data_IF_720999743261
#
_entry.id   IF_720999743261
#
_cell.length_a   1.000
_cell.length_b   1.000
_cell.length_c   1.000
_cell.angle_alpha   90.00
_cell.angle_beta   90.00
_cell.angle_gamma   90.00
#
_symmetry.space_group_name_H-M   'P 1'
#
loop_
_entity.id
_entity.type
_entity.pdbx_description
1 polymer ?
#
# COMPACT_ATOMS: atom_id res chain seq x y z
N UNK A 1 -4.51 71.92 -23.89
CA UNK A 1 -3.21 71.38 -22.41
C UNK A 1 -4.07 70.42 -21.64
N UNK A 2 -5.10 71.50 -20.86
CA UNK A 2 -5.50 71.31 -19.24
C UNK A 2 -6.06 69.62 -20.13
N UNK A 3 -7.45 69.37 -21.04
CA UNK A 3 -7.84 68.11 -21.65
C UNK A 3 -6.82 66.55 -21.80
N UNK A 4 -5.74 67.36 -21.86
CA UNK A 4 -4.46 66.05 -22.98
C UNK A 4 -4.23 65.55 -21.60
N UNK A 5 -3.85 66.61 -20.69
CA UNK A 5 -3.07 65.67 -19.35
C UNK A 5 -4.24 65.12 -18.19
N UNK A 6 -5.70 65.64 -18.55
CA UNK A 6 -6.54 64.89 -17.44
C UNK A 6 -6.15 63.43 -18.10
N UNK A 7 -6.60 63.33 -19.44
CA UNK A 7 -6.69 62.16 -19.96
C UNK A 7 -5.43 61.51 -19.92
N UNK A 8 -4.03 61.54 -20.05
CA UNK A 8 -2.60 60.83 -19.37
C UNK A 8 -3.06 60.68 -17.90
N UNK A 9 -3.24 61.63 -16.95
CA UNK A 9 -3.63 61.19 -15.46
C UNK A 9 -4.50 60.33 -14.93
N UNK A 10 -5.48 60.16 -16.12
CA UNK A 10 -6.59 58.81 -15.73
C UNK A 10 -6.19 57.77 -16.34
N UNK A 11 -5.41 57.37 -17.53
CA UNK A 11 -4.56 56.51 -18.15
C UNK A 11 -3.97 56.28 -17.23
N UNK A 12 -2.92 56.81 -16.80
CA UNK A 12 -1.79 56.44 -15.79
C UNK A 12 -2.72 56.01 -14.66
N UNK A 13 -3.21 56.54 -13.91
CA UNK A 13 -4.03 55.72 -12.94
C UNK A 13 -4.99 54.54 -13.10
N UNK A 14 -5.14 54.28 -14.79
CA UNK A 14 -5.83 53.22 -14.29
C UNK A 14 -4.72 52.00 -15.04
N UNK A 15 -4.13 52.36 -15.52
CA UNK A 15 -2.46 51.22 -15.99
C UNK A 15 -1.99 50.71 -14.65
N UNK A 16 -1.77 51.95 -13.60
CA UNK A 16 -1.12 51.22 -12.01
C UNK A 16 -2.15 50.65 -11.13
N UNK A 17 -3.36 51.05 -11.83
CA UNK A 17 -4.41 50.08 -10.64
C UNK A 17 -4.52 49.22 -11.48
N UNK A 18 -4.48 48.92 -12.32
CA UNK A 18 -4.10 47.56 -13.49
C UNK A 18 -2.80 46.31 -13.08
N UNK A 19 -1.89 47.25 -12.79
CA UNK A 19 -0.46 46.72 -12.26
C UNK A 19 -0.72 46.01 -10.66
N UNK A 20 -1.43 47.17 -9.74
CA UNK A 20 -1.53 46.64 -8.74
C UNK A 20 -2.31 45.69 -8.16
N UNK A 21 -3.41 45.14 -8.90
CA UNK A 21 -4.72 44.34 -8.91
C UNK A 21 -4.64 42.97 -9.61
N UNK A 22 -2.44 42.86 -8.93
CA UNK A 22 -2.31 41.25 -9.21
C UNK A 22 -3.24 40.22 -8.46
N UNK A 23 -4.74 40.01 -8.73
CA UNK A 23 -5.19 39.17 -8.08
C UNK A 23 -4.44 37.91 -7.54
N UNK A 24 -3.64 37.79 -5.86
CA UNK A 24 -3.25 36.54 -5.99
C UNK A 24 -4.43 35.70 -5.64
N UNK A 25 -4.43 34.49 -6.21
CA UNK A 25 -5.65 33.29 -5.33
C UNK A 25 -4.93 32.87 -3.86
N UNK A 26 -5.29 33.10 -3.23
CA UNK A 26 -5.73 32.64 -1.62
C UNK A 26 -5.13 31.44 -1.60
N UNK A 27 -4.07 30.99 -0.91
CA UNK A 27 -4.01 28.99 -1.12
C UNK A 27 -5.36 28.97 -0.12
N UNK A 28 -5.55 27.94 -0.42
CA UNK A 28 -6.74 27.18 0.33
C UNK A 28 -6.01 26.68 1.75
N UNK A 29 -6.66 27.14 2.58
CA UNK A 29 -5.47 26.42 3.75
C UNK A 29 -6.28 25.13 4.47
N UNK A 30 -5.61 24.05 5.23
CA UNK A 30 -6.13 23.13 5.68
C UNK A 30 -7.63 23.04 6.23
N UNK A 31 -7.38 24.13 7.39
CA UNK A 31 -8.34 24.24 8.41
C UNK A 31 -9.95 25.01 7.03
N UNK A 32 -9.72 25.76 6.14
CA UNK A 32 -10.67 25.85 4.90
C UNK A 32 -11.47 24.73 3.95
N UNK A 33 -10.64 23.28 4.13
CA UNK A 33 -10.74 22.43 2.91
C UNK A 33 -10.29 20.96 3.62
N UNK A 34 -10.75 20.16 4.44
CA UNK A 34 -10.61 18.82 5.15
C UNK A 34 -9.63 18.05 4.31
N UNK A 35 -10.31 18.35 2.49
CA UNK A 35 -9.09 17.29 1.73
C UNK A 35 -8.02 17.19 2.04
N UNK A 36 -7.44 18.45 2.25
CA UNK A 36 -5.96 18.28 2.01
C UNK A 36 -5.24 17.61 3.50
N UNK A 37 -6.49 17.27 4.09
CA UNK A 37 -6.00 16.42 5.55
C UNK A 37 -5.71 14.95 4.96
N UNK A 38 -6.08 14.34 4.04
CA UNK A 38 -6.50 13.26 3.77
C UNK A 38 -5.15 12.62 3.37
N UNK A 39 -5.44 11.41 3.38
CA UNK A 39 -3.74 10.73 2.74
C UNK A 39 -4.03 10.35 0.70
N UNK A 40 -5.06 10.65 0.28
CA UNK A 40 -4.54 10.65 -0.87
C UNK A 40 -4.33 12.11 -1.43
N UNK A 41 -4.52 13.20 -0.53
CA UNK A 41 -3.84 14.67 -1.02
C UNK A 41 -2.35 14.37 -0.36
N UNK A 42 -2.71 14.25 0.95
CA UNK A 42 -0.95 14.40 1.60
C UNK A 42 0.50 13.28 1.38
N UNK A 43 -0.31 12.12 1.06
CA UNK A 43 0.25 10.45 0.75
C UNK A 43 1.07 10.34 2.11
N UNK A 44 0.54 11.02 3.91
CA UNK A 44 1.45 10.74 4.50
C UNK A 44 1.66 9.70 5.25
N UNK A 45 0.60 8.89 4.56
CA UNK A 45 1.08 7.22 4.90
C UNK A 45 2.14 6.52 4.07
N UNK A 46 2.54 6.75 2.97
CA UNK A 46 3.95 6.59 2.42
C UNK A 46 5.06 7.21 3.03
N UNK A 47 5.06 8.53 3.52
CA UNK A 47 6.17 9.46 3.74
C UNK A 47 6.20 8.80 5.21
N UNK A 48 5.41 8.70 6.13
CA UNK A 48 6.04 8.02 7.23
C UNK A 48 6.33 6.61 7.73
N UNK A 49 6.29 5.68 6.46
CA UNK A 49 7.00 4.20 6.37
C UNK A 49 8.13 4.22 5.63
N UNK A 50 8.46 5.41 4.66
CA UNK A 50 9.73 6.05 4.77
C UNK A 50 10.74 6.42 5.11
N UNK A 51 10.00 7.51 6.25
CA UNK A 51 11.13 8.21 6.77
C UNK A 51 12.03 7.60 8.02
N UNK A 52 13.41 8.16 8.25
CA UNK A 52 14.57 7.37 9.19
C UNK A 52 14.06 6.95 10.46
N UNK A 53 13.07 8.46 10.42
CA UNK A 53 12.84 8.03 12.02
C UNK A 53 12.22 7.37 12.89
N UNK A 54 11.15 6.44 11.45
CA UNK A 54 10.47 5.70 11.83
C UNK A 54 11.33 4.25 11.40
N UNK A 55 12.83 4.28 11.45
CA UNK A 55 13.66 3.21 10.78
C UNK A 55 13.10 2.87 9.02
N UNK A 56 12.83 4.16 8.36
CA UNK A 56 12.17 3.42 6.97
C UNK A 56 13.45 3.68 5.98
N UNK A 57 13.24 3.48 4.69
CA UNK A 57 14.04 3.36 3.71
C UNK A 57 14.90 4.37 3.21
N UNK A 58 14.42 5.27 3.99
CA UNK A 58 15.44 7.00 3.80
C UNK A 58 16.62 6.64 4.61
N UNK A 59 16.39 5.96 5.60
CA UNK A 59 18.11 5.66 6.38
C UNK A 59 18.90 4.69 5.44
N UNK A 60 18.40 4.42 4.45
CA UNK A 60 19.70 3.46 3.29
C UNK A 60 19.67 4.09 2.67
N UNK A 61 18.71 5.17 1.73
CA UNK A 61 19.16 6.28 0.07
C UNK A 61 19.62 7.37 1.10
N UNK A 62 19.12 7.75 2.60
CA UNK A 62 19.52 9.23 2.21
C UNK A 62 19.12 10.19 1.47
N UNK A 63 17.36 9.96 1.28
CA UNK A 63 17.15 11.01 -0.13
C UNK A 63 15.61 10.93 0.93
N UNK A 64 15.11 12.18 1.30
CA UNK A 64 13.74 12.55 1.62
C UNK A 64 12.80 12.05 1.24
N UNK A 65 11.31 11.71 1.44
CA UNK A 65 10.31 11.24 0.79
C UNK A 65 9.89 12.30 -0.48
N UNK A 66 9.78 13.76 -0.11
CA UNK A 66 10.01 14.99 -0.73
C UNK A 66 10.61 15.31 -1.58
N UNK A 67 11.87 14.17 -1.83
CA UNK A 67 12.63 14.48 -2.14
C UNK A 67 12.21 14.93 -4.12
N UNK A 68 12.39 15.60 -5.23
CA UNK A 68 12.09 15.52 -6.75
C UNK A 68 12.70 14.27 -7.04
N UNK A 69 14.00 13.65 -6.60
CA UNK A 69 14.50 12.15 -7.13
C UNK A 69 13.35 11.02 -6.93
N UNK A 70 12.26 11.35 -6.61
CA UNK A 70 11.76 10.18 -5.91
C UNK A 70 10.37 10.43 -6.35
N UNK A 71 10.29 9.34 -7.35
CA UNK A 71 8.96 9.22 -8.42
C UNK A 71 7.85 8.56 -7.48
N UNK A 72 7.81 8.76 -6.03
CA UNK A 72 7.03 8.55 -5.28
C UNK A 72 5.75 9.45 -5.09
N UNK A 73 5.50 10.56 -5.58
CA UNK A 73 4.90 11.46 -5.71
C UNK A 73 3.31 11.36 -6.83
N UNK A 74 3.53 10.58 -7.75
CA UNK A 74 2.44 10.11 -8.95
C UNK A 74 1.53 9.89 -8.79
N UNK A 75 1.46 9.67 -6.85
CA UNK A 75 -0.20 8.98 -6.23
C UNK A 75 -1.02 10.00 -5.70
N UNK A 76 0.13 11.09 -5.74
CA UNK A 76 -0.77 12.66 -4.93
C UNK A 76 -1.79 13.37 -5.43
N UNK A 77 -3.04 13.35 -4.82
CA UNK A 77 -4.08 14.05 -5.30
C UNK A 77 -4.16 15.49 -5.11
N UNK A 78 -3.55 16.21 -6.66
CA UNK A 78 -3.55 17.79 -6.51
C UNK A 78 -4.69 18.56 -6.68
N UNK A 79 -5.45 17.69 -7.52
CA UNK A 79 -7.06 18.06 -8.10
C UNK A 79 -8.16 17.33 -7.69
N UNK A 80 -9.49 17.82 -7.66
CA UNK A 80 -10.78 16.85 -8.01
C UNK A 80 -11.07 16.45 -9.04
N UNK A 81 -9.96 17.03 -10.30
CA UNK A 81 -10.13 16.36 -12.10
C UNK A 81 -9.63 15.04 -11.87
N UNK A 82 -8.59 14.80 -10.85
CA UNK A 82 -7.68 13.56 -10.92
C UNK A 82 -9.20 12.32 -11.53
N UNK A 83 -10.07 12.39 -10.43
CA UNK A 83 -11.03 11.14 -10.23
C UNK A 83 -12.45 12.16 -10.71
N UNK A 84 -12.91 13.10 -10.71
CA UNK A 84 -14.12 13.65 -10.93
C UNK A 84 -14.87 14.06 -13.00
N UNK A 85 -13.38 14.74 -12.91
CA UNK A 85 -13.58 15.21 -14.54
C UNK A 85 -14.34 14.05 -15.46
N UNK A 86 -15.27 15.14 -16.44
CA UNK A 86 -15.29 14.88 -17.23
C UNK A 86 -15.65 15.44 -18.53
N UNK A 87 -15.40 15.26 -19.87
CA UNK A 87 -15.23 15.56 -20.97
C UNK A 87 -16.52 15.34 -21.58
N UNK A 88 -17.72 16.25 -22.22
CA UNK A 88 -18.43 16.10 -23.21
C UNK A 88 -19.22 16.98 -23.90
N UNK A 89 -18.61 16.96 -25.50
CA UNK A 89 -19.19 17.65 -26.26
C UNK A 89 -17.94 19.09 -25.97
N UNK A 90 -16.74 19.05 -25.81
CA UNK A 90 -15.25 19.32 -25.47
C UNK A 90 -16.05 20.52 -24.08
N UNK A 91 -16.74 20.28 -23.08
CA UNK A 91 -17.15 20.98 -22.06
C UNK A 91 -16.35 19.74 -20.84
N UNK A 92 -15.86 20.79 -19.67
CA UNK A 92 -15.55 20.23 -18.77
C UNK A 92 -16.62 19.94 -17.29
N UNK A 93 -16.76 18.80 -17.02
CA UNK A 93 -17.43 19.04 -16.10
C UNK A 93 -17.11 17.62 -14.95
N UNK A 94 -17.56 17.92 -13.50
CA UNK A 94 -17.81 17.52 -12.27
C UNK A 94 -18.60 16.36 -12.28
N UNK A 95 -18.36 14.88 -12.03
CA UNK A 95 -19.28 13.98 -11.62
C UNK A 95 -19.03 12.78 -10.67
N UNK A 96 -19.82 12.62 -9.81
CA UNK A 96 -19.68 11.54 -8.86
C UNK A 96 -19.29 10.24 -9.77
N UNK A 97 -20.34 10.09 -10.71
CA UNK A 97 -20.52 8.63 -10.97
C UNK A 97 -18.94 8.31 -11.94
N UNK A 98 -18.39 9.33 -12.45
CA UNK A 98 -16.60 8.96 -12.92
C UNK A 98 -16.23 9.02 -11.85
N UNK A 99 -16.26 9.52 -10.81
CA UNK A 99 -15.27 9.42 -9.54
C UNK A 99 -15.46 7.81 -8.69
N UNK A 100 -16.52 7.28 -9.27
CA UNK A 100 -16.81 5.39 -9.04
C UNK A 100 -16.81 4.77 -9.87
N UNK A 101 -16.05 5.44 -11.09
CA UNK A 101 -15.52 4.17 -12.29
C UNK A 101 -13.99 3.76 -11.22
N UNK A 102 -13.68 2.24 -11.24
CA UNK A 102 -12.55 1.84 -10.57
C UNK A 102 -11.21 2.11 -11.41
N UNK A 103 -11.52 2.21 -12.14
CA UNK A 103 -10.01 2.07 -13.73
C UNK A 103 -9.40 3.54 -12.83
N UNK A 104 -10.57 4.32 -12.24
CA UNK A 104 -9.57 5.68 -11.77
C UNK A 104 -8.45 5.17 -10.80
N UNK A 105 -9.10 4.59 -9.40
CA UNK A 105 -8.96 4.03 -8.25
C UNK A 105 -7.41 3.22 -8.67
N UNK A 106 -7.60 2.29 -9.74
CA UNK A 106 -6.90 1.42 -10.25
C UNK A 106 -5.36 1.63 -10.96
N UNK A 107 -5.60 3.35 -11.43
CA UNK A 107 -4.74 3.79 -12.16
C UNK A 107 -3.39 4.11 -10.89
N UNK A 108 -3.84 4.26 -9.59
CA UNK A 108 -2.65 4.48 -8.79
C UNK A 108 -2.57 3.11 -7.67
N UNK A 109 -3.86 2.43 -7.48
CA UNK A 109 -3.48 1.30 -6.97
C UNK A 109 -3.35 -0.05 -7.82
N UNK A 110 -2.04 -0.13 -8.28
CA UNK A 110 -1.69 -0.88 -9.28
C UNK A 110 -1.41 -2.32 -9.11
N UNK A 111 -0.83 -2.10 -7.62
CA UNK A 111 -1.11 -3.47 -6.46
C UNK A 111 -2.02 -4.06 -6.96
N UNK A 112 -3.40 -3.57 -6.49
CA UNK A 112 -4.61 -4.22 -6.48
C UNK A 112 -4.94 -4.78 -7.73
N UNK A 113 -4.74 -3.60 -9.11
CA UNK A 113 -4.88 -4.38 -10.49
C UNK A 113 -4.41 -5.34 -10.75
N UNK A 114 -2.96 -5.26 -10.43
CA UNK A 114 -2.20 -6.60 -10.16
C UNK A 114 -2.84 -8.22 -9.58
N UNK A 115 -2.98 -8.29 -8.16
CA UNK A 115 -3.85 -8.86 -7.37
C UNK A 115 -5.53 -9.46 -8.43
N UNK A 116 -6.19 -8.81 -9.17
CA UNK A 116 -6.92 -8.72 -9.60
C UNK A 116 -7.02 -9.48 -10.96
N UNK A 117 -6.11 -9.39 -11.67
CA UNK A 117 -5.53 -10.11 -12.83
C UNK A 117 -4.94 -11.38 -12.57
N UNK A 118 -4.13 -11.91 -11.66
CA UNK A 118 -3.77 -12.67 -11.20
C UNK A 118 -4.89 -13.75 -10.50
N UNK A 119 -5.73 -13.08 -10.07
CA UNK A 119 -6.76 -14.01 -9.74
C UNK A 119 -7.84 -14.54 -10.62
N UNK A 120 -8.22 -13.43 -11.79
CA UNK A 120 -8.69 -14.06 -12.72
C UNK A 120 -8.22 -15.02 -13.93
N UNK A 121 -6.91 -14.55 -14.29
CA UNK A 121 -6.33 -15.65 -14.56
C UNK A 121 -6.50 -17.12 -14.15
N UNK A 122 -6.28 -16.97 -12.86
CA UNK A 122 -6.09 -18.27 -11.85
C UNK A 122 -7.62 -18.83 -11.54
N UNK A 123 -8.39 -18.19 -12.41
CA UNK A 123 -9.88 -18.60 -12.03
C UNK A 123 -10.62 -18.30 -10.55
N UNK A 124 -10.08 -17.53 -9.74
CA UNK A 124 -10.13 -17.16 -8.43
C UNK A 124 -10.48 -16.03 -7.69
N UNK A 125 -11.66 -15.76 -8.51
CA UNK A 125 -11.69 -14.04 -8.03
C UNK A 125 -12.38 -13.65 -6.96
N UNK A 126 -12.09 -12.68 -6.71
CA UNK A 126 -12.75 -12.55 -4.74
C UNK A 126 -14.07 -12.45 -4.94
N UNK A 127 -14.79 -13.23 -4.04
CA UNK A 127 -15.89 -13.46 -3.43
C UNK A 127 -16.88 -12.06 -3.80
N UNK A 128 -16.57 -11.11 -3.32
CA UNK A 128 -17.38 -9.88 -3.37
C UNK A 128 -17.65 -9.18 -5.08
N UNK A 129 -16.09 -9.05 -5.19
CA UNK A 129 -15.96 -8.51 -6.98
C UNK A 129 -16.92 -9.90 -7.58
N UNK A 130 -16.70 -11.27 -7.99
CA UNK A 130 -17.79 -11.99 -8.16
C UNK A 130 -19.46 -11.06 -7.90
N UNK A 131 -19.83 -11.15 -7.10
CA UNK A 131 -21.46 -10.25 -6.90
C UNK A 131 -21.03 -9.07 -7.12
N UNK A 132 -20.15 -8.28 -7.99
CA UNK A 132 -20.43 -7.36 -8.42
C UNK A 132 -19.82 -5.81 -7.60
N UNK A 133 -19.44 -6.32 -6.40
CA UNK A 133 -18.80 -5.03 -5.75
C UNK A 133 -17.86 -4.41 -6.21
N UNK A 134 -17.68 -3.19 -6.12
CA UNK A 134 -16.61 -1.98 -6.34
C UNK A 134 -16.31 -1.55 -5.09
N UNK A 135 -14.72 -1.17 -5.67
CA UNK A 135 -13.99 -0.04 -4.66
C UNK A 135 -14.95 0.38 -3.52
N UNK A 136 -15.76 1.32 -3.76
CA UNK A 136 -16.92 2.43 -2.92
C UNK A 136 -17.71 1.67 -2.17
N UNK A 137 -17.83 -0.19 -2.59
CA UNK A 137 -18.94 -0.20 -1.70
C UNK A 137 -18.19 -0.85 -0.38
N UNK A 138 -17.42 -0.91 -0.63
CA UNK A 138 -16.30 -1.05 0.82
C UNK A 138 -16.02 0.08 1.44
N UNK A 139 -15.43 1.18 0.34
CA UNK A 139 -14.51 2.15 1.13
C UNK A 139 -15.76 3.13 1.07
N UNK A 140 -15.19 4.57 1.60
CA UNK A 140 -16.84 5.39 2.56
C UNK A 140 -15.97 6.64 1.39
N UNK A 141 -16.22 7.40 0.96
CA UNK A 141 -15.77 8.72 0.51
C UNK A 141 -15.17 9.49 1.66
N UNK A 142 -15.15 9.39 2.85
CA UNK A 142 -14.68 10.11 3.92
C UNK A 142 -13.06 9.42 4.04
N UNK A 143 -12.79 8.06 3.57
CA UNK A 143 -11.72 7.59 3.34
C UNK A 143 -10.61 8.21 2.72
N UNK A 144 -11.61 8.33 1.03
CA UNK A 144 -10.91 8.76 0.11
C UNK A 144 -10.78 10.55 0.38
N UNK A 145 -11.91 11.43 0.62
CA UNK A 145 -11.56 12.85 1.04
C UNK A 145 -11.10 13.08 2.51
N UNK A 146 -11.34 12.24 3.15
CA UNK A 146 -10.41 12.41 4.53
C UNK A 146 -12.02 13.11 5.65
N UNK A 147 -11.38 12.83 7.00
CA UNK A 147 -12.36 13.91 7.77
C UNK A 147 -11.85 14.97 8.65
N UNK A 148 -10.80 15.14 7.88
CA UNK A 148 -10.45 16.49 9.29
C UNK A 148 -8.65 16.44 9.88
N UNK A 149 -9.01 15.05 10.30
CA UNK A 149 -7.59 14.11 10.88
C UNK A 149 -6.72 13.82 9.63
N UNK A 150 -5.56 13.89 10.13
CA UNK A 150 -3.96 13.54 9.27
C UNK A 150 -3.95 12.16 10.22
N UNK A 151 -3.98 11.46 9.65
CA UNK A 151 -3.42 10.27 9.73
C UNK A 151 -1.85 9.95 9.01
N UNK A 152 -1.62 9.20 10.09
CA UNK A 152 0.34 8.99 9.46
C UNK A 152 0.05 7.31 8.55
N UNK A 153 -1.33 6.60 9.05
CA UNK A 153 -1.39 5.70 7.52
C UNK A 153 -2.55 5.15 7.59
N UNK A 154 -3.04 4.43 6.38
CA UNK A 154 -3.64 3.61 6.02
C UNK A 154 -4.60 3.12 6.97
N UNK A 155 -3.40 2.24 8.02
CA UNK A 155 -3.61 1.54 9.08
C UNK A 155 -3.48 2.16 10.18
N UNK A 156 -3.65 3.21 10.47
CA UNK A 156 -3.88 4.11 11.98
C UNK A 156 -4.97 3.55 12.10
N UNK A 157 -5.33 3.66 13.31
CA UNK A 157 -7.18 3.50 13.97
C UNK A 157 -8.28 4.25 13.74
N UNK A 158 -9.11 4.14 12.64
CA UNK A 158 -10.20 5.03 12.34
C UNK A 158 -10.08 5.67 11.01
N UNK A 159 -8.54 5.62 10.32
CA UNK A 159 -8.52 5.83 8.94
C UNK A 159 -8.91 5.21 7.78
N UNK A 160 -9.42 3.64 7.96
CA UNK A 160 -10.56 3.12 7.45
C UNK A 160 -10.92 2.36 7.97
N UNK A 161 -12.89 2.79 7.36
CA UNK A 161 -14.06 2.11 8.34
C UNK A 161 -14.50 0.77 7.91
N UNK A 162 -13.60 0.59 6.59
CA UNK A 162 -14.24 -0.85 5.80
C UNK A 162 -13.41 -2.09 6.62
N UNK A 163 -14.67 -3.02 7.31
CA UNK A 163 -14.46 -3.65 8.16
C UNK A 163 -15.38 -5.04 7.51
N UNK A 164 -15.27 -6.36 7.93
CA UNK A 164 -16.57 -7.57 7.35
C UNK A 164 -17.11 -7.50 8.11
N UNK A 165 -17.23 -7.25 9.68
CA UNK A 165 -18.18 -7.12 10.82
C UNK A 165 -19.47 -5.94 10.21
N UNK A 166 -18.94 -5.45 9.10
CA UNK A 166 -20.48 -4.06 8.71
C UNK A 166 -21.51 -4.87 7.62
N UNK A 167 -20.65 -5.97 6.83
CA UNK A 167 -21.76 -6.79 6.39
C UNK A 167 -21.88 -8.17 6.54
N UNK A 168 -20.96 -8.57 7.83
CA UNK A 168 -21.49 -9.97 7.85
C UNK A 168 -21.16 -9.92 9.46
N UNK A 169 -22.41 -9.16 9.66
CA UNK A 169 -22.37 -9.27 11.75
C UNK A 169 -22.50 -10.57 12.30
N UNK A 170 -23.03 -11.27 11.85
CA UNK A 170 -22.78 -12.96 12.12
C UNK A 170 -22.18 -13.89 11.31
N UNK A 171 -21.14 -14.97 11.84
CA UNK A 171 -20.40 -15.45 11.25
C UNK A 171 -21.47 -17.13 11.29
N UNK A 172 -20.72 -18.14 10.57
CA UNK A 172 -21.61 -19.30 10.44
C UNK A 172 -20.34 -19.54 11.69
N UNK A 173 -20.92 -20.14 12.41
CA UNK A 173 -20.12 -21.01 13.31
C UNK A 173 -19.60 -22.15 12.57
N UNK A 174 -17.95 -22.33 13.25
CA UNK A 174 -17.35 -23.60 12.92
C UNK A 174 -16.12 -23.66 13.85
N UNK A 175 -15.47 -24.62 13.98
CA UNK A 175 -14.31 -25.17 14.64
C UNK A 175 -13.82 -24.03 15.00
N UNK A 176 -13.62 -23.41 13.70
CA UNK A 176 -12.34 -22.31 13.32
C UNK A 176 -12.44 -21.53 14.34
N UNK A 177 -13.35 -20.84 14.23
CA UNK A 177 -14.59 -19.80 14.41
C UNK A 177 -14.18 -19.77 16.49
N UNK A 178 -15.04 -21.13 16.40
CA UNK A 178 -15.11 -21.59 18.18
C UNK A 178 -14.00 -21.50 18.95
N UNK A 179 -12.62 -22.11 18.27
CA UNK A 179 -10.95 -22.01 18.86
C UNK A 179 -10.93 -20.83 18.59
N UNK A 180 -10.37 -20.45 17.61
CA UNK A 180 -10.06 -18.92 17.60
C UNK A 180 -10.68 -17.52 18.47
N UNK A 181 -11.73 -17.49 18.16
CA UNK A 181 -12.39 -16.24 18.54
C UNK A 181 -12.30 -15.29 18.20
N UNK A 182 -12.20 -13.88 18.83
CA UNK A 182 -12.18 -12.80 18.26
C UNK A 182 -10.23 -12.46 18.72
N UNK A 183 -9.10 -13.63 18.54
CA UNK A 183 -7.92 -13.51 18.37
C UNK A 183 -7.45 -13.06 17.37
N UNK A 184 -7.91 -13.87 16.35
CA UNK A 184 -7.66 -13.50 14.88
C UNK A 184 -8.42 -12.75 14.42
N UNK A 185 -8.10 -11.92 13.47
CA UNK A 185 -8.94 -10.74 12.38
C UNK A 185 -9.37 -11.75 11.06
N UNK A 186 -10.56 -11.47 10.53
CA UNK A 186 -11.21 -11.99 9.36
C UNK A 186 -10.27 -12.74 8.32
N UNK A 187 -9.28 -11.34 7.78
CA UNK A 187 -8.50 -11.53 6.96
C UNK A 187 -7.52 -12.66 7.46
N UNK A 188 -6.97 -12.88 8.53
CA UNK A 188 -6.12 -13.89 8.62
C UNK A 188 -6.25 -15.33 8.21
N UNK A 189 -7.73 -15.48 7.81
CA UNK A 189 -8.15 -17.24 7.49
C UNK A 189 -8.96 -16.24 5.54
N UNK A 190 -9.81 -15.33 5.98
CA UNK A 190 -10.30 -15.54 4.52
C UNK A 190 -9.27 -14.72 3.40
N UNK A 191 -8.66 -14.39 3.42
CA UNK A 191 -7.22 -13.48 2.83
C UNK A 191 -6.93 -14.78 1.67
N UNK A 192 -6.81 -15.10 0.40
CA UNK A 192 -6.21 -16.13 -0.56
C UNK A 192 -4.78 -15.88 -0.29
N UNK A 193 -4.37 -15.00 -0.61
CA UNK A 193 -2.91 -14.40 -0.93
C UNK A 193 -2.64 -12.84 -1.22
N UNK A 194 -1.59 -12.35 -1.02
CA UNK A 194 -1.18 -11.13 -1.37
C UNK A 194 0.05 -11.34 -2.64
N UNK A 195 -0.15 -9.88 -3.31
CA UNK A 195 1.36 -9.75 -4.05
C UNK A 195 1.65 -8.72 -3.57
N UNK A 196 3.40 -9.02 -3.67
CA UNK A 196 4.57 -8.76 -3.24
C UNK A 196 5.12 -8.11 -4.20
N UNK A 197 6.14 -7.08 -3.73
CA UNK A 197 6.98 -6.68 -5.37
C UNK A 197 8.04 -6.75 -4.04
N UNK A 198 9.00 -7.77 -5.12
CA UNK A 198 10.48 -7.83 -4.82
C UNK A 198 11.52 -7.16 -5.56
N UNK A 199 12.32 -6.42 -5.33
CA UNK A 199 14.04 -5.97 -5.72
C UNK A 199 13.01 -4.50 -6.03
N UNK A 200 12.30 -4.22 -5.18
CA UNK A 200 12.14 -2.61 -5.86
C UNK A 200 13.07 -1.82 -5.67
N UNK A 201 13.44 -1.28 -7.07
CA UNK A 201 14.86 -0.91 -7.36
C UNK A 201 15.12 0.50 -7.18
N UNK A 202 15.68 1.04 -6.39
CA UNK A 202 15.70 2.04 -5.87
C UNK A 202 16.58 3.20 -6.67
N UNK A 203 17.50 2.88 -8.00
CA UNK A 203 18.50 3.35 -8.08
C UNK A 203 17.97 3.60 -9.84
N UNK A 204 17.04 2.67 -10.28
CA UNK A 204 16.46 3.20 -11.52
C UNK A 204 15.21 4.31 -10.94
N UNK A 205 14.56 4.48 -9.63
CA UNK A 205 13.62 5.52 -9.30
C UNK A 205 14.33 7.15 -9.15
N UNK A 206 15.45 6.96 -8.98
CA UNK A 206 16.06 7.75 -8.79
C UNK A 206 16.79 8.31 -10.14
N UNK A 207 17.56 7.69 -10.57
CA UNK A 207 18.05 8.03 -11.82
C UNK A 207 17.65 7.89 -13.81
N UNK A 208 16.64 6.87 -13.32
CA UNK A 208 15.42 7.33 -14.59
C UNK A 208 13.86 7.46 -14.33
N UNK A 209 13.68 7.90 -13.51
CA UNK A 209 11.89 7.82 -12.57
C UNK A 209 11.30 6.52 -13.10
N UNK A 210 12.10 5.46 -12.98
CA UNK A 210 11.18 4.21 -13.46
C UNK A 210 11.36 2.93 -12.22
N UNK A 211 9.80 2.68 -11.78
CA UNK A 211 9.75 1.83 -11.19
C UNK A 211 9.95 0.51 -11.90
N UNK A 212 10.74 -0.24 -11.38
CA UNK A 212 10.91 -1.80 -11.32
C UNK A 212 11.23 -2.51 -10.35
N UNK A 213 10.59 -3.81 -10.17
CA UNK A 213 10.28 -4.67 -9.39
C UNK A 213 9.49 -5.77 -10.28
N UNK A 214 9.89 -7.04 -9.18
CA UNK A 214 9.63 -8.12 -9.36
C UNK A 214 8.31 -8.67 -8.37
N UNK A 215 7.03 -8.87 -9.33
CA UNK A 215 6.15 -9.40 -8.53
C UNK A 215 6.08 -10.64 -8.31
N UNK A 216 5.47 -10.85 -7.04
CA UNK A 216 5.23 -12.43 -6.64
C UNK A 216 4.12 -12.88 -6.13
N UNK A 217 2.88 -14.02 -5.98
CA UNK A 217 1.73 -13.60 -4.88
C UNK A 217 1.61 -15.29 -4.68
N UNK A 218 0.59 -15.78 -4.21
CA UNK A 218 0.78 -16.70 -3.44
C UNK A 218 1.22 -16.88 -1.66
N UNK A 219 1.55 -16.05 -1.17
CA UNK A 219 1.72 -15.42 0.23
C UNK A 219 0.74 -14.64 0.68
N UNK A 220 0.65 -15.16 2.00
CA UNK A 220 -0.11 -14.50 3.21
C UNK A 220 0.62 -14.68 4.43
N UNK A 221 0.83 -13.04 4.46
CA UNK A 221 1.59 -13.24 5.92
C UNK A 221 0.94 -12.81 7.06
N UNK A 222 1.67 -13.61 8.28
CA UNK A 222 0.42 -13.45 9.82
C UNK A 222 1.43 -12.42 10.60
N UNK A 223 0.36 -11.12 11.14
CA UNK A 223 1.02 -10.28 12.06
C UNK A 223 0.38 -9.91 13.17
N UNK A 224 0.90 -9.35 14.34
CA UNK A 224 -0.06 -8.64 15.32
C UNK A 224 -0.27 -7.27 14.82
N UNK A 225 -1.89 -6.90 14.57
CA UNK A 225 -2.26 -5.64 14.64
C UNK A 225 -3.29 -5.26 15.30
N UNK A 226 -3.75 -3.96 16.29
CA UNK A 226 -5.11 -3.96 16.80
C UNK A 226 -5.17 -4.48 17.89
N UNK A 227 -4.36 -5.78 18.22
CA UNK A 227 -4.20 -6.57 19.36
C UNK A 227 -4.38 -8.60 19.03
N UNK A 228 -4.96 -8.15 17.45
CA UNK A 228 -5.18 -9.77 17.29
C UNK A 228 -3.89 -9.93 15.69
N UNK A 229 -4.07 -11.37 15.55
CA UNK A 229 -3.43 -11.70 14.31
C UNK A 229 -4.18 -11.57 12.80
N UNK A 230 -3.91 -10.99 12.23
CA UNK A 230 -4.26 -10.37 10.89
C UNK A 230 -3.21 -10.86 9.76
N UNK A 231 -3.70 -10.63 8.50
CA UNK A 231 -3.04 -10.67 7.04
C UNK A 231 -2.04 -9.23 7.14
N UNK A 232 -0.96 -10.00 6.33
CA UNK A 232 0.11 -9.09 6.27
C UNK A 232 0.37 -9.49 5.34
N UNK A 233 1.41 -8.05 4.27
CA UNK A 233 2.06 -8.27 3.14
C UNK A 233 4.04 -7.79 3.21
N UNK A 234 4.72 -7.98 2.13
CA UNK A 234 6.12 -7.81 2.34
C UNK A 234 5.99 -7.35 1.58
N UNK A 235 7.33 -6.78 1.10
CA UNK A 235 7.87 -5.61 0.35
C UNK A 235 9.49 -5.43 0.29
N UNK A 236 10.61 -5.58 -0.44
CA UNK A 236 11.58 -5.85 -0.53
C UNK A 236 12.05 -4.53 -1.91
N UNK A 237 13.34 -3.99 -1.18
CA UNK A 237 14.17 -2.99 -1.84
C UNK A 237 15.42 -3.32 -1.86
N UNK A 238 16.23 -3.15 -3.01
CA UNK A 238 17.31 -2.81 -3.66
C UNK A 238 18.10 -1.02 -3.58
N UNK A 239 18.87 -0.74 -3.05
CA UNK A 239 19.06 0.22 -2.65
C UNK A 239 20.71 0.57 -3.16
N UNK A 240 20.80 2.23 -3.60
CA UNK A 240 22.15 2.16 -4.33
C UNK A 240 23.75 1.49 -3.54
N UNK A 241 24.56 0.90 -3.82
CA UNK A 241 25.85 -0.21 -3.27
C UNK A 241 25.26 -1.47 -2.58
N UNK A 242 23.96 -1.89 -3.17
CA UNK A 242 23.57 -3.40 -2.79
C UNK A 242 23.27 -3.01 -1.53
N UNK A 243 22.93 -2.29 -0.79
CA UNK A 243 21.99 -2.47 0.22
C UNK A 243 20.61 -3.24 -0.14
N UNK A 244 20.27 -3.77 1.02
CA UNK A 244 18.74 -4.28 0.98
C UNK A 244 17.81 -4.15 2.40
N UNK A 245 16.61 -3.95 1.69
CA UNK A 245 15.22 -3.54 3.09
C UNK A 245 14.06 -4.65 2.70
N UNK A 246 13.71 -4.96 4.07
CA UNK A 246 12.86 -5.94 3.72
C UNK A 246 11.34 -4.83 4.66
N UNK A 247 10.40 -4.78 4.45
CA UNK A 247 9.67 -4.12 4.97
C UNK A 247 8.32 -5.33 5.43
N UNK A 248 7.26 -5.46 6.15
CA UNK A 248 6.31 -6.09 6.53
C UNK A 248 5.41 -4.98 7.03
N UNK A 249 4.27 -5.18 6.45
CA UNK A 249 3.01 -4.62 6.94
C UNK A 249 1.62 -5.17 6.98
N UNK A 250 0.52 -5.14 7.68
CA UNK A 250 -0.77 -5.31 7.60
C UNK A 250 -1.21 -4.89 6.39
N UNK A 251 -1.61 -5.84 5.58
CA UNK A 251 -2.85 -6.08 4.55
C UNK A 251 -3.66 -6.02 4.25
N UNK A 252 -5.08 -5.75 3.51
CA UNK A 252 -6.29 -6.43 3.22
C UNK A 252 -6.16 -6.53 2.08
N UNK A 253 -6.41 -7.76 1.11
CA UNK A 253 -5.90 -7.99 0.33
C UNK A 253 -7.05 -8.23 -0.42
N UNK A 254 -7.72 -7.44 -1.33
CA UNK A 254 -8.76 -8.09 -2.13
C UNK A 254 -8.73 -9.24 -2.91
N UNK A 255 -8.35 -10.22 -2.22
CA UNK A 255 -8.21 -12.02 -3.00
C UNK A 255 -9.18 -12.51 -2.06
N UNK A 256 -10.59 -12.56 -1.61
CA UNK A 256 -11.07 -12.80 -0.28
C UNK A 256 -11.47 -14.40 -0.96
N UNK A 257 -11.61 -15.81 -0.27
CA UNK A 257 -12.34 -16.57 0.11
C UNK A 257 -13.58 -16.98 0.34
N UNK A 258 -15.02 -17.51 0.05
CA UNK A 258 -15.42 -17.97 1.11
C UNK A 258 -15.39 -18.37 2.16
N UNK A 259 -15.56 -19.74 2.16
CA UNK A 259 -14.81 -20.52 3.00
C UNK A 259 -14.03 -20.16 4.51
N UNK A 260 -12.82 -19.83 3.83
CA UNK A 260 -11.46 -19.04 4.65
C UNK A 260 -10.80 -20.56 4.74
N UNK A 261 -9.26 -20.83 5.38
CA UNK A 261 -8.16 -21.48 5.59
C UNK A 261 -8.70 -22.87 6.44
N UNK A 262 -8.37 -23.91 6.11
CA UNK A 262 -8.84 -25.27 6.66
C UNK A 262 -6.88 -24.77 8.12
N UNK A 263 -7.41 -25.74 8.81
CA UNK A 263 -6.30 -25.61 10.63
C UNK A 263 -4.70 -25.97 9.72
N UNK A 264 -4.67 -27.07 8.81
CA UNK A 264 -3.35 -27.87 8.18
C UNK A 264 -2.81 -26.46 7.04
N UNK A 265 -3.47 -25.84 6.81
CA UNK A 265 -2.79 -24.41 5.86
C UNK A 265 -1.89 -23.44 6.72
N UNK A 266 -2.00 -23.37 8.30
CA UNK A 266 -1.67 -22.56 8.67
C UNK A 266 -0.57 -23.15 9.80
N UNK A 267 -1.49 -24.38 10.92
CA UNK A 267 -0.69 -25.15 11.46
C UNK A 267 0.61 -26.24 11.32
N UNK A 268 1.48 -26.49 12.10
CA UNK A 268 2.39 -27.51 11.63
C UNK A 268 2.99 -27.81 10.23
N UNK A 269 2.98 -26.42 9.48
CA UNK A 269 3.68 -26.61 8.56
C UNK A 269 4.90 -26.52 8.21
N UNK A 270 5.43 -26.86 6.64
CA UNK A 270 7.07 -26.59 6.95
C UNK A 270 7.62 -25.00 7.45
N UNK A 271 6.65 -24.33 6.67
CA UNK A 271 7.04 -22.80 6.36
C UNK A 271 6.82 -22.25 8.43
N UNK A 272 6.13 -22.89 8.94
CA UNK A 272 6.03 -22.80 10.28
C UNK A 272 7.63 -23.38 11.51
N UNK A 273 7.96 -24.42 10.66
CA UNK A 273 9.38 -25.22 11.29
C UNK A 273 10.22 -24.28 11.04
N UNK A 274 10.38 -24.16 9.73
CA UNK A 274 11.25 -23.42 8.98
C UNK A 274 12.08 -22.02 9.98
N UNK A 275 10.40 -21.00 10.29
CA UNK A 275 10.40 -19.98 11.15
C UNK A 275 10.73 -20.67 12.99
N UNK A 276 10.36 -21.75 13.34
CA UNK A 276 10.80 -22.22 14.72
C UNK A 276 12.26 -22.23 14.54
N UNK A 277 13.23 -22.59 13.58
CA UNK A 277 14.40 -22.76 13.38
C UNK A 277 15.73 -21.60 12.78
N UNK A 278 14.57 -20.75 12.78
CA UNK A 278 14.90 -18.81 13.04
C UNK A 278 15.56 -18.08 11.84
N UNK A 279 14.69 -19.33 10.01
CA UNK A 279 15.08 -18.99 9.31
C UNK A 279 14.15 -19.11 8.13
N UNK A 280 13.12 -18.18 7.88
CA UNK A 280 12.15 -19.07 6.45
C UNK A 280 12.93 -18.43 5.19
N UNK A 281 13.03 -19.29 4.25
CA UNK A 281 13.21 -19.15 3.13
C UNK A 281 12.09 -18.19 1.96
N UNK A 282 12.18 -17.67 1.41
CA UNK A 282 10.71 -16.63 0.98
C UNK A 282 11.00 -16.52 -1.15
N UNK A 283 12.40 -16.59 -1.53
CA UNK A 283 12.67 -16.99 -2.88
C UNK A 283 13.93 -17.51 -2.84
N UNK A 284 13.77 -17.49 -4.50
CA UNK A 284 15.02 -18.23 -4.62
C UNK A 284 15.24 -18.24 -5.86
N UNK A 285 16.50 -18.82 -6.94
CA UNK A 285 16.55 -18.59 -8.45
C UNK A 285 16.29 -20.14 -8.63
N UNK A 286 15.75 -19.96 -10.12
CA UNK A 286 15.39 -21.15 -10.27
C UNK A 286 15.52 -21.25 -12.33
N UNK A 287 16.73 -21.47 -12.71
CA UNK A 287 16.72 -20.99 -14.06
C UNK A 287 16.72 -19.21 -14.51
N UNK A 288 17.44 -19.04 -13.61
CA UNK A 288 17.64 -17.71 -13.63
C UNK A 288 16.21 -16.44 -13.52
N UNK A 289 14.83 -17.42 -13.04
CA UNK A 289 13.79 -17.00 -13.04
C UNK A 289 13.49 -16.63 -11.37
N UNK A 290 13.13 -15.96 -10.79
CA UNK A 290 13.02 -16.28 -9.49
C UNK A 290 11.45 -16.42 -8.72
N UNK A 291 11.53 -17.53 -8.09
CA UNK A 291 10.70 -18.34 -7.61
C UNK A 291 10.35 -17.68 -6.36
N UNK A 292 9.54 -18.24 -5.41
CA UNK A 292 8.94 -18.43 -4.63
C UNK A 292 8.05 -19.23 -3.35
N UNK A 293 8.50 -18.84 -2.33
CA UNK A 293 7.50 -19.90 -1.20
C UNK A 293 6.27 -19.60 -1.43
N UNK A 294 4.95 -20.49 -1.42
CA UNK A 294 3.34 -20.24 -1.27
C UNK A 294 2.87 -20.52 -0.08
N UNK A 295 1.61 -19.78 0.59
CA UNK A 295 0.87 -20.66 1.86
C UNK A 295 1.06 -19.00 3.05
N UNK A 296 1.00 -19.85 3.95
CA UNK A 296 1.03 -18.74 5.36
C UNK A 296 1.84 -18.85 5.85
N UNK A 297 2.85 -17.51 6.20
CA UNK A 297 3.93 -16.97 6.95
C UNK A 297 4.18 -16.46 7.69
N UNK A 298 4.32 -17.19 9.06
CA UNK A 298 4.19 -16.03 10.02
C UNK A 298 5.67 -14.98 10.13
N UNK A 299 4.76 -13.87 10.52
CA UNK A 299 6.34 -13.10 10.64
C UNK A 299 6.41 -12.49 12.16
N UNK A 300 7.53 -13.18 12.87
CA UNK A 300 8.00 -13.25 14.10
C UNK A 300 9.83 -12.53 14.30
N UNK A 301 9.60 -11.97 15.23
CA UNK A 301 10.67 -11.13 15.84
C UNK A 301 12.04 -12.04 16.02
N UNK A 302 13.04 -11.91 15.31
CA UNK A 302 14.28 -12.56 15.21
C UNK A 302 14.49 -13.96 14.12
N UNK A 303 13.62 -14.11 13.41
CA UNK A 303 13.60 -15.05 12.13
C UNK A 303 14.21 -13.99 11.14
N UNK A 304 14.91 -14.73 10.39
CA UNK A 304 15.72 -14.34 8.92
C UNK A 304 14.87 -14.83 8.08
N UNK A 305 14.40 -13.35 7.14
CA UNK A 305 13.72 -13.91 5.94
C UNK A 305 14.35 -13.75 4.53
N UNK A 306 14.72 -15.47 4.07
CA UNK A 306 15.42 -14.83 3.16
C UNK A 306 15.40 -14.82 1.81
N UNK A 307 15.60 -14.07 1.14
CA UNK A 307 15.30 -13.67 -0.13
C UNK A 307 16.52 -13.36 -1.11
N UNK A 308 16.54 -13.71 -2.32
CA UNK A 308 17.22 -13.33 -3.40
C UNK A 308 17.14 -11.89 -4.15
N UNK A 309 18.15 -11.05 -3.25
CA UNK A 309 18.37 -9.57 -4.46
C UNK A 309 18.76 -9.85 -5.53
N UNK A 310 18.39 -8.83 -6.34
CA UNK A 310 19.03 -8.69 -7.58
C UNK A 310 19.07 -7.22 -7.89
N UNK A 311 19.79 -6.63 -8.37
CA UNK A 311 20.28 -5.37 -9.26
C UNK A 311 19.75 -5.26 -10.40
N UNK A 312 19.67 -4.13 -10.97
CA UNK A 312 18.90 -3.84 -12.71
C UNK A 312 19.27 -3.28 -13.38
N UNK A 313 20.19 -3.83 -14.28
CA UNK A 313 21.23 -3.56 -15.04
C UNK A 313 21.02 -3.01 -16.40
N UNK A 314 21.06 -2.08 -17.62
CA UNK A 314 21.14 -2.50 -18.42
C UNK A 314 19.45 -3.54 -19.41
N UNK A 315 18.22 -3.27 -18.25
CA UNK A 315 17.35 -4.03 -18.85
C UNK A 315 17.18 -5.18 -18.15
N UNK A 316 18.45 -5.81 -17.73
CA UNK A 316 18.77 -7.18 -17.27
C UNK A 316 18.58 -7.33 -15.36
N UNK A 317 18.07 -8.29 -14.84
CA UNK A 317 17.85 -8.81 -13.27
C UNK A 317 19.74 -9.59 -13.40
N UNK A 318 20.27 -8.81 -12.27
CA UNK A 318 21.51 -9.64 -11.54
C UNK A 318 21.91 -10.04 -10.22
N UNK A 319 21.86 -11.10 -9.82
CA UNK A 319 21.80 -11.14 -8.61
C UNK A 319 22.61 -10.57 -7.80
N UNK A 320 22.36 -10.31 -6.92
CA UNK A 320 23.18 -9.86 -5.97
C UNK A 320 24.01 -11.03 -5.03
N UNK A 321 25.52 -10.97 -5.33
CA UNK A 321 26.20 -12.42 -4.19
C UNK A 321 26.58 -11.78 -2.82
N UNK A 322 25.95 -12.77 -1.93
CA UNK A 322 26.33 -12.19 -0.60
C UNK A 322 25.48 -10.83 -0.12
N UNK A 323 24.60 -10.20 -0.49
CA UNK A 323 24.11 -9.19 0.16
C UNK A 323 24.31 -8.88 1.50
N UNK A 324 24.41 -7.60 1.93
CA UNK A 324 24.13 -7.25 3.22
C UNK A 324 22.71 -7.89 4.19
N UNK A 325 22.68 -8.58 5.42
CA UNK A 325 21.50 -8.47 5.63
C UNK A 325 20.50 -7.55 5.46
N UNK A 326 19.42 -7.71 5.45
CA UNK A 326 18.45 -6.58 5.14
C UNK A 326 17.81 -5.51 6.13
N UNK A 327 17.91 -4.14 6.39
CA UNK A 327 17.34 -3.73 7.10
C UNK A 327 15.62 -4.43 6.89
N UNK A 328 15.41 -4.64 8.15
CA UNK A 328 13.84 -5.02 8.42
C UNK A 328 13.33 -3.75 8.97
N UNK A 329 11.74 -3.44 8.42
CA UNK A 329 11.06 -2.36 8.99
C UNK A 329 9.73 -3.50 9.04
N UNK A 330 8.98 -3.00 10.74
CA UNK A 330 7.46 -3.64 10.48
C UNK A 330 6.58 -2.45 10.68
N UNK A 331 5.94 -1.59 10.00
CA UNK A 331 5.00 -0.37 9.49
C UNK A 331 3.82 -0.88 9.70
N UNK A 332 3.33 0.28 9.58
CA UNK A 332 2.12 0.58 9.43
C UNK A 332 0.59 0.17 11.26
N UNK A 333 1.54 0.42 11.71
CA UNK A 333 0.90 -0.54 13.45
C UNK A 333 1.30 -1.91 13.43
N UNK A 334 1.45 -2.19 12.41
CA UNK A 334 2.09 -3.83 12.30
C UNK A 334 3.15 -4.44 13.31
N UNK A 335 2.77 -5.28 14.18
CA UNK A 335 4.45 -5.95 15.28
C UNK A 335 4.48 -7.69 14.76
N UNK A 336 5.43 -8.03 14.70
CA UNK A 336 5.64 -9.51 14.96
C UNK A 336 5.20 -10.14 15.50
N UNK A 337 4.36 -11.73 15.19
CA UNK A 337 4.24 -12.45 16.19
C UNK A 337 4.79 -12.77 17.13
N UNK A 338 4.52 -13.28 18.58
CA UNK A 338 5.22 -13.65 19.69
C UNK A 338 5.82 -15.14 19.27
N UNK A 339 6.93 -15.58 20.42
CA UNK A 339 7.23 -16.95 19.97
C UNK A 339 6.30 -17.68 20.58
N UNK A 340 5.22 -17.39 21.76
CA UNK A 340 4.31 -18.02 21.93
C UNK A 340 3.42 -18.12 21.00
N UNK A 341 2.48 -17.41 19.99
CA UNK A 341 1.96 -17.33 18.56
C UNK A 341 2.82 -18.34 18.00
N UNK A 342 3.58 -18.62 17.35
CA UNK A 342 4.85 -19.27 16.96
C UNK A 342 4.48 -20.77 17.46
N UNK A 343 4.86 -21.14 18.50
CA UNK A 343 4.80 -22.24 19.23
C UNK A 343 2.95 -22.94 18.67
N UNK A 344 2.38 -22.11 19.30
CA UNK A 344 0.90 -22.33 19.32
C UNK A 344 0.77 -22.73 17.32
N UNK A 345 1.22 -22.18 16.72
CA UNK A 345 1.13 -22.21 14.68
C UNK A 345 1.98 -23.55 14.64
N UNK A 346 3.19 -23.90 15.59
CA UNK A 346 3.59 -25.15 15.11
C UNK A 346 2.99 -26.65 15.72
N UNK A 347 2.06 -26.37 16.74
CA UNK A 347 1.12 -27.44 16.74
C UNK A 347 0.16 -27.75 15.39
N UNK A 348 0.70 -28.93 14.79
CA UNK A 348 -0.16 -29.87 14.53
C UNK A 348 -1.70 -29.76 14.36
N UNK A 349 -2.42 -29.82 12.70
CA UNK A 349 -4.18 -29.60 13.00
C UNK A 349 -4.50 -30.50 12.11
N UNK A 350 -5.58 -31.01 12.42
CA UNK A 350 -6.26 -31.85 11.20
C UNK A 350 -6.16 -30.97 9.82
N UNK A 351 -6.36 -32.21 8.91
CA UNK A 351 -6.66 -30.88 7.42
C UNK A 351 -8.25 -30.80 7.40
#
# INVERSE_FOLDING_TARGET
>A
MKKTSIILLSMFVLIVSGFLAQGYSEDVNKEDCFFLSSLHHTSRGMAYWYDKANGGLETLTGIPYASPKLDCTNCHVKSCDVCHKTVTEDKLSYSVKAAQNQDVCLNCHKREKTLMKIDKDANQVDVHVDKQMRCMNCHRTREVHGDGKEYNSMKQPGAIDAKCKKCHPSVPESISHEIHGDRLECNACHVRHVVSCQNCHIETIINERKRVDIKVSGWLFLMNYEGKVTSANTQTFVVPGNKTFILFAPQNSHSIMREGRKCGDCHGTDIVKQAQNGKVKLTWLENNELKNLKGVIPVVEGVEYDCVYQDYKNGKWLPIQNPPSPMVQYSGYGKPLTKDQLKKLAHPMGR
#
